data_IF_434028408785
#
_entry.id   IF_434028408785
#
_cell.length_a   1.000
_cell.length_b   1.000
_cell.length_c   1.000
_cell.angle_alpha   90.00
_cell.angle_beta   90.00
_cell.angle_gamma   90.00
#
_symmetry.space_group_name_H-M   'P 1'
#
loop_
_entity.id
_entity.type
_entity.pdbx_description
1 polymer ?
#
# COMPACT_ATOMS: atom_id res chain seq x y z
N UNK A 1 -0.85 4.40 20.01
CA UNK A 1 0.27 2.92 19.42
C UNK A 1 1.97 3.36 20.50
N UNK A 2 2.08 3.11 21.54
CA UNK A 2 3.63 3.28 21.85
C UNK A 2 4.79 2.55 21.26
N UNK A 3 5.43 3.30 20.76
CA UNK A 3 6.53 2.51 19.76
C UNK A 3 7.60 2.04 21.03
N UNK A 4 8.31 1.31 20.39
CA UNK A 4 9.70 1.38 21.05
C UNK A 4 11.10 2.00 20.04
N UNK A 5 12.05 2.19 21.15
CA UNK A 5 13.12 3.14 20.71
C UNK A 5 14.52 3.26 20.61
N UNK A 6 14.53 2.70 19.53
CA UNK A 6 15.91 2.66 19.04
C UNK A 6 16.29 2.93 17.57
N UNK A 7 16.09 4.30 17.34
CA UNK A 7 15.80 4.97 15.81
C UNK A 7 17.03 4.70 14.76
N UNK A 8 17.74 4.31 14.92
CA UNK A 8 19.02 4.40 13.59
C UNK A 8 19.12 2.88 13.20
N UNK A 9 19.17 2.13 14.35
CA UNK A 9 18.92 0.24 13.52
C UNK A 9 17.82 -0.51 12.48
N UNK A 10 16.88 0.71 12.60
CA UNK A 10 15.46 0.48 11.75
C UNK A 10 15.09 1.04 10.53
N UNK A 11 15.89 2.26 10.18
CA UNK A 11 15.62 3.11 8.88
C UNK A 11 17.08 3.02 8.11
N UNK A 12 16.74 2.41 6.71
CA UNK A 12 17.96 2.40 6.45
C UNK A 12 17.66 2.41 4.87
N UNK A 13 19.02 3.41 3.69
CA UNK A 13 18.40 3.49 2.47
C UNK A 13 19.47 2.65 1.95
N UNK A 14 18.60 1.34 1.15
CA UNK A 14 19.99 0.37 0.31
C UNK A 14 19.28 0.75 -0.87
N UNK A 15 21.12 0.74 -1.87
CA UNK A 15 20.96 1.13 -3.25
C UNK A 15 20.86 -0.43 -3.75
N UNK A 16 19.81 -0.57 -4.88
CA UNK A 16 19.56 -1.92 -5.29
C UNK A 16 20.06 -1.47 -6.65
N UNK A 17 21.38 -1.91 -7.49
CA UNK A 17 21.95 -2.24 -8.48
C UNK A 17 20.97 -2.83 -9.50
N UNK A 18 20.34 -2.23 -10.63
CA UNK A 18 19.37 -2.54 -12.15
C UNK A 18 20.74 -3.18 -12.71
N UNK A 19 20.91 -4.35 -12.68
CA UNK A 19 21.32 -5.36 -13.68
C UNK A 19 21.22 -5.13 -15.14
N UNK A 20 21.94 -5.43 -16.03
CA UNK A 20 21.45 -5.86 -17.81
C UNK A 20 20.53 -6.95 -17.82
N UNK A 21 20.80 -8.09 -16.57
CA UNK A 21 19.76 -8.74 -16.98
C UNK A 21 18.62 -8.77 -16.49
N UNK A 22 18.11 -7.84 -15.43
CA UNK A 22 17.09 -7.55 -14.89
C UNK A 22 16.05 -6.71 -15.83
N UNK A 23 17.06 -5.52 -16.74
CA UNK A 23 16.20 -4.66 -17.38
C UNK A 23 16.08 -5.73 -18.77
N UNK A 24 16.36 -6.80 -19.25
CA UNK A 24 16.05 -7.41 -20.25
C UNK A 24 14.86 -7.92 -19.72
N UNK A 25 14.85 -8.50 -18.75
CA UNK A 25 13.24 -8.91 -18.22
C UNK A 25 11.63 -7.50 -18.37
N UNK A 26 12.27 -6.46 -17.84
CA UNK A 26 11.33 -5.46 -17.81
C UNK A 26 11.71 -4.26 -18.62
N UNK A 27 11.15 -4.07 -19.84
CA UNK A 27 11.21 -2.98 -20.69
C UNK A 27 11.33 -1.29 -19.77
N UNK A 28 10.54 -1.32 -18.53
CA UNK A 28 10.34 -0.35 -17.84
C UNK A 28 11.85 -0.04 -17.36
N UNK A 29 12.70 -1.38 -16.62
CA UNK A 29 13.54 -0.35 -16.25
C UNK A 29 14.86 -0.13 -16.90
N UNK A 30 14.85 -0.83 -18.16
CA UNK A 30 15.75 -0.40 -18.90
C UNK A 30 15.38 1.39 -19.27
N UNK A 31 14.04 1.70 -19.12
CA UNK A 31 13.97 3.65 -19.17
C UNK A 31 14.12 3.71 -18.55
N UNK A 32 13.75 3.76 -16.74
CA UNK A 32 14.21 3.67 -15.84
C UNK A 32 15.98 4.32 -15.66
N UNK A 33 16.63 3.03 -16.03
CA UNK A 33 17.90 3.13 -16.34
C UNK A 33 18.32 4.05 -16.81
N UNK A 34 18.09 4.39 -18.43
CA UNK A 34 18.60 5.25 -18.77
C UNK A 34 17.92 6.79 -18.42
N UNK A 35 17.13 6.95 -17.96
CA UNK A 35 16.94 8.36 -17.17
C UNK A 35 17.32 8.77 -15.89
N UNK A 36 17.07 7.65 -14.85
CA UNK A 36 17.59 8.02 -13.82
C UNK A 36 18.84 7.18 -13.09
N UNK A 37 19.39 6.35 -14.37
CA UNK A 37 20.50 5.57 -13.72
C UNK A 37 20.04 4.03 -13.49
N UNK A 38 21.57 3.26 -13.34
CA UNK A 38 21.46 2.03 -13.11
C UNK A 38 21.30 1.65 -11.58
N UNK A 39 21.04 3.03 -10.54
CA UNK A 39 21.04 2.77 -8.84
C UNK A 39 19.23 3.20 -8.65
N UNK A 40 18.89 2.10 -7.90
CA UNK A 40 17.74 2.46 -7.41
C UNK A 40 17.46 2.70 -6.24
N UNK A 41 17.31 3.27 -5.27
CA UNK A 41 17.29 3.95 -4.09
C UNK A 41 16.05 3.38 -3.36
N UNK A 42 16.09 2.99 -1.97
CA UNK A 42 15.38 2.14 -1.68
C UNK A 42 15.10 2.36 0.26
N UNK A 43 14.20 3.16 0.60
CA UNK A 43 14.05 3.23 2.17
C UNK A 43 13.02 2.22 2.45
N UNK A 44 14.11 1.36 3.73
CA UNK A 44 13.32 0.14 4.82
C UNK A 44 13.42 1.18 5.74
N UNK A 45 11.84 0.77 6.38
CA UNK A 45 11.64 1.67 8.05
C UNK A 45 11.53 0.05 8.20
N UNK A 46 12.20 -0.24 9.57
CA UNK A 46 11.35 -1.00 10.30
C UNK A 46 10.62 -0.81 11.58
N UNK A 47 9.29 -1.65 12.40
CA UNK A 47 8.78 -1.21 13.25
C UNK A 47 8.83 -2.52 14.14
N UNK A 48 8.87 -2.35 15.35
CA UNK A 48 8.37 -3.32 16.21
C UNK A 48 7.34 -3.48 17.23
N UNK A 49 6.40 -4.65 17.15
CA UNK A 49 5.45 -3.93 18.05
C UNK A 49 4.93 -4.78 19.29
N UNK A 50 3.62 -4.88 19.80
CA UNK A 50 3.88 -4.88 21.33
C UNK A 50 3.71 -6.62 21.20
N UNK A 51 3.50 -7.25 20.70
CA UNK A 51 3.16 -8.68 20.50
C UNK A 51 4.88 -9.61 20.14
N UNK A 52 6.11 -8.32 19.71
CA UNK A 52 7.56 -8.52 19.35
C UNK A 52 7.11 -8.87 17.88
N UNK A 53 6.57 -8.91 16.96
CA UNK A 53 6.63 -8.70 15.80
C UNK A 53 7.40 -7.39 14.83
N UNK A 54 7.82 -7.58 14.38
CA UNK A 54 8.52 -7.12 13.30
C UNK A 54 7.86 -6.71 11.77
N UNK A 55 7.48 -5.21 11.55
CA UNK A 55 6.86 -4.68 10.40
C UNK A 55 8.25 -3.97 9.76
N UNK A 56 8.29 -4.34 8.14
CA UNK A 56 9.41 -3.88 7.91
C UNK A 56 8.62 -3.20 6.22
N UNK A 57 8.31 -1.83 6.50
CA UNK A 57 7.69 -1.00 5.39
C UNK A 57 8.78 -0.69 4.27
N UNK A 58 8.85 -0.33 2.74
CA UNK A 58 9.46 -0.40 1.80
C UNK A 58 8.41 1.03 1.40
N UNK A 59 9.90 1.88 1.25
CA UNK A 59 8.91 3.54 0.67
C UNK A 59 10.20 4.12 -0.50
N UNK A 60 9.05 5.32 -0.86
CA UNK A 60 10.66 6.09 -1.86
C UNK A 60 10.58 7.66 -0.75
N UNK A 61 9.73 7.58 -0.27
CA UNK A 61 9.18 9.02 0.87
C UNK A 61 10.65 9.44 1.76
N UNK A 62 11.10 10.98 1.24
CA UNK A 62 12.57 10.84 2.18
C UNK A 62 12.69 11.17 3.64
N UNK A 63 13.57 10.79 4.23
CA UNK A 63 13.31 10.70 6.01
C UNK A 63 13.79 11.97 6.70
N UNK A 64 14.05 12.74 6.28
CA UNK A 64 13.66 14.48 6.05
C UNK A 64 12.39 14.75 6.52
N UNK A 65 11.45 14.31 5.89
CA UNK A 65 9.89 14.91 5.73
C UNK A 65 9.21 13.63 6.59
N UNK A 66 9.48 12.41 6.17
CA UNK A 66 8.88 11.16 6.54
C UNK A 66 9.27 10.68 7.65
N UNK A 67 9.10 11.05 8.68
CA UNK A 67 9.99 9.70 9.69
C UNK A 67 9.43 9.02 10.07
N UNK A 68 10.48 7.79 10.98
CA UNK A 68 9.68 6.43 10.95
C UNK A 68 8.13 6.28 11.29
N UNK A 69 8.20 6.99 12.36
CA UNK A 69 6.90 7.24 13.21
C UNK A 69 5.52 7.76 11.83
N UNK A 70 5.47 8.26 10.77
CA UNK A 70 4.66 8.66 9.95
C UNK A 70 4.66 7.56 8.63
N UNK A 71 5.84 7.14 8.49
CA UNK A 71 4.97 5.61 7.53
C UNK A 71 4.92 4.98 7.89
N UNK A 72 5.12 4.54 10.06
CA UNK A 72 4.64 3.48 10.41
C UNK A 72 2.58 3.95 10.46
N UNK A 73 2.58 4.88 10.68
CA UNK A 73 1.16 5.44 10.86
C UNK A 73 0.48 5.75 9.57
N UNK A 74 0.81 5.98 8.29
CA UNK A 74 0.33 6.06 7.08
C UNK A 74 0.05 4.59 6.89
N UNK A 75 1.00 3.54 6.82
CA UNK A 75 0.68 2.42 6.19
C UNK A 75 -0.56 1.87 7.43
N UNK A 76 -0.41 2.43 8.33
CA UNK A 76 -1.75 1.95 9.71
C UNK A 76 -2.99 2.32 9.05
N UNK A 77 -3.24 3.82 8.15
CA UNK A 77 -4.11 4.03 7.33
C UNK A 77 -4.89 3.34 6.68
N UNK A 78 -4.26 1.85 5.72
CA UNK A 78 -4.32 1.21 5.06
C UNK A 78 -5.50 0.32 5.33
N UNK A 79 -5.20 -0.18 6.88
CA UNK A 79 -6.46 -1.09 7.48
C UNK A 79 -7.66 -0.43 7.65
N UNK A 80 -7.73 1.05 7.21
CA UNK A 80 -9.21 1.22 7.00
C UNK A 80 -9.88 0.85 5.79
N UNK A 81 -8.95 0.87 4.93
CA UNK A 81 -9.89 -0.06 3.58
C UNK A 81 -10.27 -1.05 3.96
N UNK A 82 -9.72 -2.46 4.42
CA UNK A 82 -10.17 -3.56 5.14
C UNK A 82 -11.10 -3.35 5.72
N UNK A 83 -11.46 -2.36 6.86
CA UNK A 83 -12.72 -2.44 7.36
C UNK A 83 -13.83 -1.85 6.31
N UNK A 84 -13.35 -1.15 5.42
CA UNK A 84 -14.47 -0.87 4.38
C UNK A 84 -14.69 -1.68 3.64
N UNK A 85 -14.06 -2.47 3.40
CA UNK A 85 -14.53 -4.03 2.56
C UNK A 85 -15.51 -5.01 3.19
N UNK A 86 -15.08 -4.94 5.06
CA UNK A 86 -15.79 -5.65 5.34
C UNK A 86 -17.21 -4.90 5.61
N UNK A 87 -17.49 -3.62 5.41
CA UNK A 87 -18.46 -2.94 5.51
C UNK A 87 -19.26 -2.56 4.35
N UNK A 88 -18.68 -2.76 3.22
CA UNK A 88 -18.88 -2.94 1.63
C UNK A 88 -19.73 -4.80 1.48
N UNK A 89 -19.19 -5.79 2.46
CA UNK A 89 -19.84 -6.99 2.47
C UNK A 89 -20.89 -6.97 3.17
N UNK A 90 -21.20 -6.70 4.38
CA UNK A 90 -22.07 -7.29 5.27
C UNK A 90 -23.23 -6.04 5.50
N UNK A 91 -22.67 -4.73 5.33
CA UNK A 91 -23.89 -3.53 5.57
C UNK A 91 -24.47 -2.94 4.06
N UNK A 92 -23.49 -3.38 3.00
CA UNK A 92 -24.03 -2.28 1.84
C UNK A 92 -24.81 -3.98 1.66
N UNK A 93 -24.37 -5.18 1.58
CA UNK A 93 -24.81 -6.68 0.97
C UNK A 93 -24.12 -6.11 -0.23
N UNK A 94 -22.99 -6.44 -0.46
CA UNK A 94 -22.56 -5.83 -2.31
C UNK A 94 -22.49 -7.37 -2.78
N UNK A 95 -22.34 -8.90 -1.63
CA UNK A 95 -22.39 -10.29 -2.20
C UNK A 95 -23.81 -10.91 -2.67
N UNK A 96 -25.45 -9.91 -2.00
CA UNK A 96 -26.35 -10.05 -2.08
C UNK A 96 -27.21 -9.49 -3.29
N UNK A 97 -26.76 -10.39 -4.57
CA UNK A 97 -27.24 -9.64 -5.79
C UNK A 97 -28.51 -10.83 -6.96
N UNK A 98 -29.35 -9.42 -6.92
CA UNK A 98 -30.67 -10.89 -7.57
C UNK A 98 -30.04 -11.26 -9.22
N UNK A 99 -28.86 -10.47 -9.77
CA UNK A 99 -28.47 -11.03 -11.50
C UNK A 99 -27.85 -12.03 -11.21
N UNK A 100 -28.34 -12.88 -12.43
CA UNK A 100 -27.88 -14.42 -13.32
C UNK A 100 -26.57 -14.04 -14.15
N UNK A 101 -26.37 -12.40 -14.76
CA UNK A 101 -25.24 -12.37 -15.82
C UNK A 101 -24.60 -11.41 -14.94
N UNK A 102 -23.04 -11.97 -15.36
CA UNK A 102 -21.96 -11.18 -14.79
C UNK A 102 -22.27 -9.28 -15.18
N UNK A 103 -23.10 -9.10 -16.37
CA UNK A 103 -22.97 -7.21 -16.83
C UNK A 103 -24.12 -6.87 -15.73
N UNK A 104 -24.94 -7.75 -15.45
CA UNK A 104 -25.73 -7.24 -14.73
C UNK A 104 -25.89 -6.93 -12.97
N UNK A 105 -24.92 -7.94 -12.71
CA UNK A 105 -24.16 -7.87 -11.61
C UNK A 105 -23.65 -6.59 -11.37
N UNK A 106 -22.68 -6.16 -12.31
CA UNK A 106 -21.69 -5.18 -11.95
C UNK A 106 -22.52 -3.84 -12.21
N UNK A 107 -23.60 -3.49 -12.89
CA UNK A 107 -24.57 -2.90 -12.61
C UNK A 107 -25.55 -2.40 -11.24
N UNK A 108 -25.78 -3.98 -10.66
CA UNK A 108 -26.22 -4.20 -9.58
C UNK A 108 -25.14 -3.04 -8.06
N UNK A 109 -23.84 -3.99 -8.26
CA UNK A 109 -22.59 -3.35 -8.13
C UNK A 109 -22.18 -1.86 -8.14
N UNK A 110 -22.23 -1.25 -8.95
CA UNK A 110 -22.09 -0.04 -9.40
C UNK A 110 -23.39 1.18 -8.68
N UNK A 111 -24.01 0.68 -9.28
CA UNK A 111 -25.18 1.38 -8.10
C UNK A 111 -25.26 1.26 -7.00
N UNK A 112 -25.60 0.44 -6.20
CA UNK A 112 -25.40 0.24 -4.59
C UNK A 112 -24.03 1.10 -3.96
N UNK A 113 -22.72 1.19 -4.47
CA UNK A 113 -21.58 1.76 -4.53
C UNK A 113 -21.89 3.43 -4.61
N UNK A 114 -22.69 3.63 -5.32
CA UNK A 114 -23.03 4.93 -6.38
C UNK A 114 -24.11 5.64 -4.92
N UNK A 115 -25.01 4.48 -4.54
CA UNK A 115 -26.22 5.15 -3.64
C UNK A 115 -25.78 5.21 -2.19
N UNK A 116 -24.33 4.57 -1.58
CA UNK A 116 -24.12 4.60 -0.99
C UNK A 116 -23.18 5.70 -0.46
N UNK A 117 -22.38 6.01 -1.95
CA UNK A 117 -21.46 7.20 -1.66
C UNK A 117 -22.17 8.78 -1.68
N UNK A 118 -23.08 8.69 -2.38
CA UNK A 118 -24.30 9.83 -2.45
C UNK A 118 -25.00 10.42 -0.73
N UNK A 119 -25.11 8.79 -0.60
CA UNK A 119 -25.94 8.97 0.66
C UNK A 119 -24.97 9.52 2.03
N UNK A 120 -23.71 9.10 2.00
CA UNK A 120 -22.46 9.25 3.28
C UNK A 120 -21.68 10.58 3.06
N UNK A 121 -22.23 11.47 2.03
CA UNK A 121 -21.61 12.60 1.72
C UNK A 121 -22.51 13.88 2.60
#
# INVERSE_FOLDING_TARGET
MKFFNNSKEYDKVKNILITKNIQKKKEWLKEYANTKGNLFSLRFVCSRYKDGQVGIFVTDLPGSEFPREDIVFLYGKRWNIETHFSFEKYSLELENVASKTSIRFLQEYYAKILTFNLTSL
#
